data_IF_078514800399
#
_entry.id   IF_078514800399
#
_cell.length_a   1.000
_cell.length_b   1.000
_cell.length_c   1.000
_cell.angle_alpha   90.00
_cell.angle_beta   90.00
_cell.angle_gamma   90.00
#
_symmetry.space_group_name_H-M   'P 1'
#
loop_
_entity.id
_entity.type
_entity.pdbx_description
1 polymer ?
#
# COMPACT_ATOMS: atom_id res chain seq x y z
N UNK A 1 12.62 -3.52 -3.45
CA UNK A 1 11.72 -3.55 -2.76
C UNK A 1 11.48 -4.53 -1.50
N UNK A 2 11.07 -3.49 -0.51
CA UNK A 2 11.17 -4.09 0.94
C UNK A 2 10.16 -4.66 1.33
N UNK A 3 9.49 -6.19 1.92
CA UNK A 3 8.36 -6.70 2.47
C UNK A 3 8.40 -6.50 3.89
N UNK A 4 7.10 -6.35 4.52
CA UNK A 4 6.81 -5.83 5.42
C UNK A 4 5.96 -6.81 6.13
N UNK A 5 5.96 -8.10 6.48
CA UNK A 5 4.81 -9.15 6.56
C UNK A 5 4.86 -9.08 8.16
N UNK A 6 2.87 -9.20 8.49
CA UNK A 6 2.72 -9.23 9.85
C UNK A 6 1.59 -9.70 9.59
N UNK A 7 0.57 -9.79 11.18
CA UNK A 7 -0.45 -10.60 11.39
C UNK A 7 -1.49 -8.86 11.25
N UNK A 8 -2.86 -8.94 10.65
CA UNK A 8 -3.80 -7.90 10.92
C UNK A 8 -3.54 -6.90 11.95
N UNK A 9 -4.23 -5.91 12.07
CA UNK A 9 -4.07 -5.33 12.90
C UNK A 9 -3.08 -5.12 13.48
N UNK A 10 -1.94 -5.77 13.21
CA UNK A 10 -0.13 -5.02 14.05
C UNK A 10 0.16 -3.41 13.60
N UNK A 11 -0.75 -2.33 12.95
CA UNK A 11 0.19 -1.27 12.62
C UNK A 11 0.63 -1.35 11.78
N UNK A 12 0.84 -2.44 10.75
CA UNK A 12 1.59 -2.56 9.42
C UNK A 12 1.05 -1.12 8.45
N UNK A 13 0.04 -0.60 8.15
CA UNK A 13 -0.80 0.75 7.49
C UNK A 13 0.30 2.14 8.07
N UNK A 14 -0.01 1.77 9.60
CA UNK A 14 0.60 2.71 10.21
C UNK A 14 2.19 3.25 9.83
N UNK A 15 2.85 2.28 9.87
CA UNK A 15 4.38 1.91 9.45
C UNK A 15 4.46 2.65 7.87
N UNK A 16 3.64 2.48 7.45
CA UNK A 16 3.54 2.24 5.96
C UNK A 16 3.64 4.52 5.81
N UNK A 17 2.21 4.75 6.34
CA UNK A 17 2.35 5.94 6.07
C UNK A 17 3.22 6.99 7.28
N UNK A 18 4.12 6.44 8.30
CA UNK A 18 5.17 6.65 8.47
C UNK A 18 6.08 7.15 7.78
N UNK A 19 6.48 6.06 6.64
CA UNK A 19 7.36 5.83 5.76
C UNK A 19 6.70 7.18 4.92
N UNK A 20 6.15 6.95 4.36
CA UNK A 20 5.27 8.17 3.58
C UNK A 20 5.52 9.74 3.87
N UNK A 21 5.61 10.01 4.71
CA UNK A 21 5.66 11.11 5.57
C UNK A 21 7.61 11.47 5.69
N UNK A 22 8.32 10.68 5.80
CA UNK A 22 9.64 10.65 5.18
C UNK A 22 10.07 11.12 3.95
N UNK A 23 8.85 10.44 3.16
CA UNK A 23 9.42 9.85 1.51
C UNK A 23 8.54 11.40 0.99
N UNK A 24 9.09 12.27 0.27
CA UNK A 24 8.21 13.60 0.05
C UNK A 24 7.65 13.19 -1.06
N UNK A 25 8.27 12.02 -2.23
CA UNK A 25 7.79 11.39 -3.15
C UNK A 25 7.10 9.97 -3.47
N UNK A 26 6.08 9.99 -2.99
CA UNK A 26 5.61 8.57 -2.81
C UNK A 26 4.63 8.67 -2.82
N UNK A 27 3.65 7.47 -3.23
CA UNK A 27 2.45 7.38 -3.25
C UNK A 27 1.61 5.72 -2.48
N UNK A 28 0.94 5.69 -2.18
CA UNK A 28 0.31 4.77 -1.45
C UNK A 28 -1.07 4.27 -2.20
N UNK A 29 -0.69 2.79 -2.25
CA UNK A 29 -1.50 2.30 -3.69
C UNK A 29 -2.24 0.83 -2.39
N UNK A 30 -3.42 0.95 -2.66
CA UNK A 30 -4.21 -0.21 -1.82
C UNK A 30 -5.52 -0.42 -2.92
N UNK A 31 -6.14 -1.81 -2.55
CA UNK A 31 -7.33 -2.21 -2.87
C UNK A 31 -8.57 -1.93 -3.87
N UNK A 32 -8.58 -0.73 -2.58
CA UNK A 32 -9.99 0.17 -3.35
C UNK A 32 -9.39 1.34 -3.39
N UNK A 33 -10.46 2.40 -3.98
CA UNK A 33 -10.58 3.74 -3.38
C UNK A 33 -11.40 4.01 -2.27
N UNK A 34 -12.33 3.33 -2.13
CA UNK A 34 -12.65 3.40 -0.18
C UNK A 34 -12.20 3.67 0.55
N UNK A 35 -10.72 2.13 0.48
CA UNK A 35 -10.07 1.87 1.25
C UNK A 35 -8.72 3.16 1.43
N UNK A 36 -8.44 3.84 0.18
CA UNK A 36 -7.35 5.09 0.18
C UNK A 36 -8.24 6.22 1.06
N UNK A 37 -9.64 6.64 0.54
CA UNK A 37 -10.08 7.16 1.74
C UNK A 37 -10.01 7.00 2.65
N UNK A 38 -10.43 6.13 3.36
CA UNK A 38 -9.80 5.48 5.09
C UNK A 38 -8.51 5.56 5.49
N UNK A 39 -7.42 5.11 4.59
CA UNK A 39 -6.24 5.42 4.79
C UNK A 39 -5.75 6.65 4.69
N UNK A 40 -6.57 7.20 4.15
CA UNK A 40 -5.94 8.66 4.41
C UNK A 40 -6.09 9.90 5.48
N UNK A 41 -7.91 9.41 5.65
CA UNK A 41 -8.38 9.45 7.32
C UNK A 41 -7.56 9.36 8.39
N UNK A 42 -7.46 7.79 8.01
CA UNK A 42 -6.37 7.57 9.49
C UNK A 42 -4.78 8.13 9.28
N UNK A 43 -4.40 8.34 8.59
CA UNK A 43 -3.04 9.37 7.92
C UNK A 43 -3.56 10.71 9.05
N UNK A 44 -4.38 11.56 8.46
CA UNK A 44 -4.70 12.81 9.14
C UNK A 44 -5.12 12.52 10.76
N UNK A 45 -5.92 11.12 11.41
CA UNK A 45 -5.65 11.27 12.46
C UNK A 45 -4.54 10.29 13.26
N UNK A 46 -3.81 10.12 13.04
CA UNK A 46 -2.30 9.78 13.71
C UNK A 46 -1.56 10.97 13.06
N UNK A 47 -2.10 12.58 12.93
CA UNK A 47 -1.27 13.78 12.72
C UNK A 47 -0.30 14.35 11.37
N UNK A 48 -0.33 13.29 10.61
CA UNK A 48 0.38 13.32 9.27
C UNK A 48 0.10 13.99 7.96
N UNK A 49 1.46 14.88 7.74
CA UNK A 49 0.73 16.14 6.56
C UNK A 49 1.09 15.58 5.29
N UNK A 50 0.23 14.15 5.16
CA UNK A 50 0.10 13.92 3.67
C UNK A 50 -1.01 14.54 2.93
N UNK A 51 -0.97 14.34 1.66
CA UNK A 51 -1.76 15.09 0.45
C UNK A 51 -2.67 13.86 0.55
N UNK A 52 -3.94 13.65 -0.03
CA UNK A 52 -4.98 12.97 -0.34
C UNK A 52 -4.62 12.44 -1.62
N UNK A 53 -4.10 12.84 -2.48
CA UNK A 53 -3.49 12.49 -4.13
C UNK A 53 -2.90 11.36 -3.74
N UNK A 54 -2.16 11.02 -2.70
CA UNK A 54 -1.16 10.43 -2.49
C UNK A 54 -2.07 9.17 -2.17
N UNK A 55 -2.93 8.85 -2.12
CA UNK A 55 -3.69 7.61 -1.62
C UNK A 55 -4.49 7.18 -3.12
N UNK A 56 -4.14 6.04 -3.70
CA UNK A 56 -4.63 5.55 -4.98
C UNK A 56 -5.53 4.19 -4.77
N UNK A 57 -6.77 4.03 -5.10
CA UNK A 57 -7.29 2.34 -5.33
C UNK A 57 -6.87 2.12 -6.53
N UNK A 58 -6.51 0.69 -6.44
CA UNK A 58 -6.83 0.11 -7.54
C UNK A 58 -8.06 0.31 -8.63
N UNK A 59 -7.40 0.24 -9.81
CA UNK A 59 -8.37 -0.06 -11.15
C UNK A 59 -7.75 -0.97 -12.12
N UNK A 60 -7.71 -1.51 -13.12
CA UNK A 60 -7.62 -2.58 -13.89
C UNK A 60 -7.04 -1.38 -15.18
N UNK A 61 -7.35 0.16 -14.94
CA UNK A 61 -6.31 0.93 -15.10
C UNK A 61 -5.65 1.65 -14.86
N UNK A 62 -5.49 1.55 -13.68
CA UNK A 62 -4.40 2.50 -13.02
C UNK A 62 -3.16 1.54 -12.67
N UNK A 63 -3.20 0.30 -12.96
CA UNK A 63 -1.89 -0.42 -12.38
C UNK A 63 -0.50 -0.18 -13.72
N UNK A 64 -1.19 0.15 -15.19
CA UNK A 64 -0.13 0.58 -16.17
C UNK A 64 0.28 1.34 -15.71
N UNK A 65 -0.60 2.54 -14.92
CA UNK A 65 0.45 3.97 -14.84
C UNK A 65 0.86 3.52 -13.81
N UNK A 66 1.01 2.86 -12.75
CA UNK A 66 1.85 2.84 -11.79
C UNK A 66 2.96 2.29 -12.25
N UNK A 67 2.69 1.60 -12.84
CA UNK A 67 4.03 1.28 -13.17
C UNK A 67 5.12 1.92 -14.49
N UNK A 68 4.31 2.94 -14.73
CA UNK A 68 5.23 4.08 -15.66
C UNK A 68 5.38 5.27 -15.10
N UNK A 69 5.01 5.32 -13.63
CA UNK A 69 5.43 6.36 -12.71
C UNK A 69 6.53 6.58 -11.89
N UNK A 70 6.91 4.84 -11.79
CA UNK A 70 8.29 4.10 -11.30
C UNK A 70 9.75 5.21 -12.14
N UNK A 71 9.60 5.26 -13.30
CA UNK A 71 10.36 5.93 -14.15
C UNK A 71 10.58 7.16 -13.86
N UNK A 72 9.56 8.42 -13.03
CA UNK A 72 9.98 9.26 -12.40
C UNK A 72 10.31 10.02 -10.92
N UNK A 73 10.98 8.68 -10.86
CA UNK A 73 11.91 9.09 -9.33
C UNK A 73 10.64 8.64 -8.03
N UNK A 74 9.30 8.83 -8.54
CA UNK A 74 8.17 8.64 -7.09
C UNK A 74 8.09 7.18 -6.52
N UNK A 75 8.14 6.75 -5.26
CA UNK A 75 8.42 5.97 -4.24
C UNK A 75 6.79 5.10 -4.57
N UNK A 76 6.57 3.96 -4.57
CA UNK A 76 5.41 2.85 -4.68
C UNK A 76 5.33 2.14 -3.79
N UNK A 77 4.15 2.06 -2.82
CA UNK A 77 4.12 1.95 -1.55
C UNK A 77 2.86 1.25 -1.78
N UNK A 78 2.73 -0.42 -1.75
CA UNK A 78 1.40 -1.37 -1.57
C UNK A 78 1.00 -1.19 -0.47
N UNK A 79 0.06 -1.44 0.13
CA UNK A 79 -0.48 -1.78 1.68
C UNK A 79 -1.36 -2.96 0.92
N UNK A 80 -1.33 -3.87 1.64
CA UNK A 80 -2.06 -5.43 2.10
C UNK A 80 -1.87 -6.11 0.52
N UNK A 81 -0.81 -6.25 0.01
CA UNK A 81 -0.56 -6.71 -1.41
C UNK A 81 -1.14 -8.01 -1.82
N UNK A 82 -1.52 -9.06 -0.48
CA UNK A 82 -2.13 -10.19 -0.76
C UNK A 82 -3.44 -10.23 -1.16
N UNK A 83 -4.33 -9.24 -0.79
CA UNK A 83 -5.79 -8.86 -1.11
C UNK A 83 -5.86 -8.26 -2.47
N UNK A 84 -4.65 -7.40 -2.93
CA UNK A 84 -4.61 -7.00 -4.19
C UNK A 84 -4.44 -8.34 -5.25
N UNK A 85 -3.43 -9.08 -5.09
CA UNK A 85 -3.14 -10.41 -5.57
C UNK A 85 -4.34 -11.46 -5.73
N UNK A 86 -4.94 -11.48 -4.68
CA UNK A 86 -6.18 -12.23 -5.15
C UNK A 86 -7.33 -11.48 -5.83
N UNK A 87 -7.36 -10.37 -6.05
CA UNK A 87 -8.29 -9.97 -6.90
C UNK A 87 -7.71 -9.72 -8.02
N UNK A 88 -6.95 -9.73 -8.40
CA UNK A 88 -5.63 -9.35 -9.35
C UNK A 88 -4.48 -10.01 -9.66
N UNK A 89 -4.61 -11.34 -9.85
CA UNK A 89 -3.23 -12.10 -9.51
C UNK A 89 -2.39 -11.58 -10.64
N UNK A 90 -2.41 -11.34 -11.94
CA UNK A 90 -1.22 -11.03 -12.71
C UNK A 90 -0.28 -9.66 -12.09
N UNK A 91 -1.70 -8.70 -12.42
CA UNK A 91 -1.84 -7.74 -12.23
C UNK A 91 -1.11 -7.38 -11.14
N UNK A 92 -1.77 -7.76 -10.12
CA UNK A 92 -0.70 -7.41 -8.23
C UNK A 92 0.42 -7.70 -8.64
N UNK A 93 0.93 -9.27 -9.31
CA UNK A 93 2.45 -9.50 -9.22
C UNK A 93 3.02 -8.48 -9.73
N UNK A 94 2.71 -7.70 -11.12
CA UNK A 94 3.09 -7.03 -12.09
C UNK A 94 3.65 -5.77 -11.06
N UNK A 95 2.41 -5.00 -10.14
CA UNK A 95 2.57 -4.15 -9.25
C UNK A 95 3.65 -4.14 -8.48
N UNK A 96 3.31 -5.09 -7.67
CA UNK A 96 3.83 -5.25 -6.34
C UNK A 96 5.63 -5.48 -7.18
N UNK A 97 6.22 -6.37 -7.74
CA UNK A 97 7.31 -6.37 -8.39
C UNK A 97 8.16 -4.85 -8.50
N UNK A 98 6.94 -3.72 -8.73
CA UNK A 98 7.81 -2.41 -9.60
C UNK A 98 7.62 -1.33 -8.14
N UNK A 99 6.78 -2.49 -6.64
CA UNK A 99 7.16 -1.37 -5.61
C UNK A 99 8.28 -0.81 -4.77
N UNK A 100 8.28 -0.01 -4.39
CA UNK A 100 9.55 0.28 -3.09
C UNK A 100 8.98 -1.00 -2.03
N UNK A 101 8.16 -0.62 -1.34
CA UNK A 101 7.54 -1.35 0.05
C UNK A 101 6.46 -1.77 -0.77
N UNK A 102 6.26 -3.12 0.45
CA UNK A 102 4.99 -3.84 0.35
C UNK A 102 4.40 -4.20 1.75
N UNK A 103 3.23 -4.24 2.00
CA UNK A 103 2.52 -5.00 2.77
C UNK A 103 2.05 -6.11 2.92
N UNK A 104 1.98 -7.31 3.39
CA UNK A 104 1.06 -8.36 3.78
C UNK A 104 0.73 -9.24 4.75
N UNK A 105 -0.62 -9.12 4.66
CA UNK A 105 -1.30 -9.71 6.00
C UNK A 105 -0.46 -11.40 6.10
N UNK A 106 -0.05 -11.76 7.39
CA UNK A 106 0.28 -13.00 7.86
C UNK A 106 -0.95 -13.50 7.90
N UNK A 107 -1.11 -15.17 7.61
CA UNK A 107 -2.25 -15.75 8.71
C UNK A 107 -2.20 -15.77 10.39
N UNK A 108 -2.93 -15.30 11.02
CA UNK A 108 -3.30 -15.44 12.26
C UNK A 108 -2.59 -16.57 12.78
N UNK A 109 -1.53 -16.07 13.61
CA UNK A 109 -1.30 -17.61 14.45
C UNK A 109 -2.16 -18.16 15.30
N UNK A 110 -2.74 -19.39 14.70
CA UNK A 110 -3.64 -20.06 16.03
C UNK A 110 -2.79 -20.54 16.97
N UNK A 111 -3.72 -19.55 18.15
CA UNK A 111 -3.55 -20.34 19.44
C UNK A 111 -4.12 -21.24 19.37
N UNK A 112 -3.47 -22.28 19.05
CA UNK A 112 -4.35 -23.57 19.88
C UNK A 112 -3.82 -23.58 21.20
N UNK A 113 -5.18 -23.18 22.31
CA UNK A 113 -5.32 -23.35 23.56
C UNK A 113 -6.00 -24.24 24.01
#
# INVERSE_FOLDING_TARGET
MKVIERPRNSGKTQMLLHYMELESDSVCVVRTEEIAKRVFELARGLGLHLTGDRFLGITSEHIQAFCAMRDTGTKILVDDADYIIKSYPKMGYDLCASADVITISSQEVSDES
#
